data_IF_496955494662
#
_entry.id   IF_496955494662
#
_cell.length_a   1.000
_cell.length_b   1.000
_cell.length_c   1.000
_cell.angle_alpha   90.00
_cell.angle_beta   90.00
_cell.angle_gamma   90.00
#
_symmetry.space_group_name_H-M   'P 1'
#
loop_
_entity.id
_entity.type
_entity.pdbx_description
1 polymer ?
#
# COMPACT_ATOMS: atom_id res chain seq x y z
N UNK A 1 39.78 -10.41 2.33
CA UNK A 1 39.34 -10.04 1.27
C UNK A 1 37.65 -10.72 1.14
N UNK A 2 37.45 -11.95 1.44
CA UNK A 2 36.10 -12.59 1.12
C UNK A 2 35.10 -12.54 2.28
N UNK A 3 35.75 -12.09 3.32
CA UNK A 3 34.76 -12.30 4.62
C UNK A 3 33.55 -10.80 4.57
N UNK A 4 34.71 -9.97 4.47
CA UNK A 4 34.51 -8.33 4.80
C UNK A 4 33.27 -8.42 3.62
N UNK A 5 33.34 -8.69 2.35
CA UNK A 5 32.30 -8.55 1.27
C UNK A 5 30.97 -9.11 1.80
N UNK A 6 31.01 -9.92 2.34
CA UNK A 6 29.84 -10.72 2.73
C UNK A 6 29.00 -10.09 3.89
N UNK A 7 29.45 -9.69 4.53
CA UNK A 7 29.56 -8.81 5.71
C UNK A 7 28.66 -7.11 5.15
N UNK A 8 29.29 -6.79 4.45
CA UNK A 8 28.89 -5.63 3.89
C UNK A 8 27.22 -5.92 2.79
N UNK A 9 27.47 -7.17 1.72
CA UNK A 9 26.41 -7.37 1.19
C UNK A 9 24.88 -7.44 1.96
N UNK A 10 25.21 -8.56 3.00
CA UNK A 10 24.19 -8.33 4.42
C UNK A 10 23.46 -7.41 5.09
N UNK A 11 24.80 -5.98 5.62
CA UNK A 11 24.15 -4.97 5.74
C UNK A 11 23.52 -4.22 4.92
N UNK A 12 23.95 -4.23 3.86
CA UNK A 12 23.00 -3.44 2.43
C UNK A 12 22.20 -4.33 1.83
N UNK A 13 21.76 -5.24 2.33
CA UNK A 13 20.37 -5.76 1.53
C UNK A 13 19.83 -5.92 2.68
N UNK A 14 20.05 -5.56 3.81
CA UNK A 14 18.61 -5.33 5.23
C UNK A 14 18.19 -4.26 4.70
N UNK A 15 18.92 -2.97 4.25
CA UNK A 15 18.80 -1.82 3.78
C UNK A 15 17.78 -1.44 2.56
N UNK A 16 18.13 -2.18 1.39
CA UNK A 16 17.52 -1.79 -0.08
C UNK A 16 16.13 -2.81 0.24
N UNK A 17 16.17 -4.11 1.52
CA UNK A 17 14.79 -4.66 0.80
C UNK A 17 13.42 -3.81 1.29
N UNK A 18 13.38 -2.76 1.21
CA UNK A 18 12.13 -1.91 1.18
C UNK A 18 11.24 -2.22 -0.38
N UNK A 19 11.01 -3.11 -0.14
CA UNK A 19 10.04 -3.07 -1.75
C UNK A 19 8.65 -1.96 -1.32
N UNK A 20 9.14 -0.53 -1.47
CA UNK A 20 8.43 0.60 -2.06
C UNK A 20 7.68 -0.35 -3.31
N UNK A 21 6.05 -0.67 -3.27
CA UNK A 21 5.40 -1.44 -4.29
C UNK A 21 4.80 -0.02 -4.81
N UNK A 22 5.36 0.70 -5.76
CA UNK A 22 5.30 2.20 -6.67
C UNK A 22 4.30 1.58 -7.25
N UNK A 23 3.00 1.42 -6.53
CA UNK A 23 1.53 1.08 -7.33
C UNK A 23 0.94 2.44 -8.22
N UNK A 24 1.02 1.75 -9.41
CA UNK A 24 0.57 2.91 -10.35
C UNK A 24 -1.05 3.05 -10.33
N UNK A 25 -1.64 4.24 -10.08
CA UNK A 25 -2.70 4.12 -10.17
C UNK A 25 -3.53 5.62 -10.99
N UNK A 26 -4.73 5.36 -11.98
CA UNK A 26 -4.97 6.86 -12.66
C UNK A 26 -5.30 7.96 -11.04
N UNK A 27 -5.57 8.79 -11.92
CA UNK A 27 -6.33 10.22 -11.08
C UNK A 27 -7.77 9.57 -11.11
N UNK A 28 -8.12 9.08 -11.91
CA UNK A 28 -9.72 9.27 -12.06
C UNK A 28 -10.01 8.65 -10.37
N UNK A 29 -11.31 9.67 -10.44
CA UNK A 29 -11.98 9.63 -8.67
C UNK A 29 -13.48 9.17 -8.86
N UNK A 30 -13.43 7.40 -8.57
CA UNK A 30 -14.59 6.98 -8.32
C UNK A 30 -14.40 6.34 -7.03
N UNK A 31 -14.72 7.01 -6.24
CA UNK A 31 -14.75 6.54 -4.52
C UNK A 31 -14.90 5.37 -4.11
N UNK A 32 -14.19 4.92 -3.17
CA UNK A 32 -14.45 2.94 -2.42
C UNK A 32 -14.53 3.31 -1.10
N UNK A 33 -15.10 2.56 -0.45
CA UNK A 33 -14.93 2.44 0.96
C UNK A 33 -14.31 1.41 1.56
N UNK A 34 -13.24 0.96 1.89
CA UNK A 34 -12.59 -0.14 2.67
C UNK A 34 -13.24 -0.52 3.97
N UNK A 35 -12.97 -1.57 4.59
CA UNK A 35 -13.72 -2.10 5.56
C UNK A 35 -13.04 -1.84 6.72
N UNK A 36 -11.99 -0.99 6.63
CA UNK A 36 -10.96 -0.15 7.51
C UNK A 36 -11.88 1.44 7.50
N UNK A 37 -13.11 1.67 7.19
CA UNK A 37 -13.42 2.77 7.73
C UNK A 37 -12.72 4.29 6.67
N UNK A 38 -11.59 3.74 5.39
CA UNK A 38 -10.86 4.43 4.99
C UNK A 38 -11.34 4.36 3.46
N UNK A 39 -11.62 5.85 2.78
CA UNK A 39 -12.09 6.43 1.25
C UNK A 39 -10.71 6.11 0.93
N UNK A 40 -11.02 5.37 -0.33
CA UNK A 40 -9.92 5.49 -1.38
C UNK A 40 -10.62 5.81 -2.66
N UNK A 41 -9.65 6.96 -3.35
CA UNK A 41 -10.14 7.99 -4.74
C UNK A 41 -10.59 6.73 -5.70
N UNK A 42 -9.90 6.03 -5.70
CA UNK A 42 -10.44 4.85 -6.43
C UNK A 42 -9.97 2.80 -6.16
N UNK A 43 -10.90 1.69 -6.90
CA UNK A 43 -10.64 0.40 -6.48
C UNK A 43 -8.98 0.37 -6.76
N UNK A 44 -8.35 0.82 -7.70
CA UNK A 44 -6.53 1.02 -7.67
C UNK A 44 -5.90 1.65 -6.60
N UNK A 45 -6.45 2.35 -5.63
CA UNK A 45 -5.66 3.05 -5.24
C UNK A 45 -6.00 2.21 -3.44
N UNK A 46 -7.35 1.60 -3.63
CA UNK A 46 -7.65 0.71 -2.51
C UNK A 46 -6.86 -0.65 -2.62
N UNK A 47 -6.69 -1.41 -3.76
CA UNK A 47 -5.77 -2.07 -3.83
C UNK A 47 -4.63 -2.19 -3.34
N UNK A 48 -3.36 -1.09 -4.08
CA UNK A 48 -2.24 -0.52 -4.16
C UNK A 48 -1.90 -0.37 -2.21
N UNK A 49 -3.12 -0.13 -1.48
CA UNK A 49 -2.97 0.14 -0.01
C UNK A 49 -3.48 -1.20 0.52
N UNK A 50 -3.87 -2.30 -0.08
CA UNK A 50 -4.06 -3.58 0.27
C UNK A 50 -5.13 -3.53 1.35
N UNK A 51 -5.85 -2.64 1.37
CA UNK A 51 -7.04 -2.59 1.99
C UNK A 51 -8.47 -3.29 1.61
N UNK A 52 -9.11 -4.31 2.38
CA UNK A 52 -10.46 -5.12 1.54
C UNK A 52 -11.47 -3.94 1.73
N UNK A 53 -12.11 -4.24 0.26
CA UNK A 53 -13.06 -3.76 -0.19
C UNK A 53 -14.47 -4.06 0.46
N UNK A 54 -15.00 -2.77 1.05
CA UNK A 54 -16.09 -2.60 1.57
C UNK A 54 -17.78 -2.89 0.49
N UNK A 55 -17.76 -1.33 -0.14
CA UNK A 55 -18.83 -0.68 -0.86
C UNK A 55 -18.16 0.07 -1.52
N UNK A 56 -18.85 0.77 -2.76
CA UNK A 56 -18.67 2.14 -3.89
C UNK A 56 -19.36 2.73 -3.12
N UNK A 57 -18.83 4.06 -3.27
CA UNK A 57 -19.20 5.53 -2.61
C UNK A 57 -17.88 5.81 -1.61
N UNK A 58 -18.21 7.15 -0.57
CA UNK A 58 -17.05 7.22 0.05
C UNK A 58 -17.36 6.71 1.70
N UNK A 59 -16.92 6.42 2.73
CA UNK A 59 -17.19 6.09 3.46
C UNK A 59 -18.18 7.55 4.64
N UNK A 60 -19.06 6.29 4.93
CA UNK A 60 -19.95 7.81 5.80
C UNK A 60 -19.42 7.52 7.39
N UNK A 61 -18.90 9.15 7.35
CA UNK A 61 -18.70 9.23 8.99
C UNK A 61 -19.21 8.64 9.82
N UNK A 62 -18.59 7.88 10.24
CA UNK A 62 -19.36 7.03 12.39
C UNK A 62 -19.71 5.66 11.76
N UNK A 63 -19.36 4.59 10.52
CA UNK A 63 -19.59 3.38 10.29
C UNK A 63 -18.68 2.62 11.47
N UNK A 64 -18.66 2.13 12.51
CA UNK A 64 -17.90 0.96 12.65
C UNK A 64 -17.85 -0.35 11.40
N UNK A 65 -17.57 -0.21 10.82
CA UNK A 65 -17.72 -1.51 9.99
C UNK A 65 -16.62 -2.73 10.86
#
# INVERSE_FOLDING_TARGET
MKTSIVLIFLLVACCTLGAESTCICTTEYRPVCGTNGVTYGNRCQLRCAKAIFAYDGPCCGGMRI
#
